data_IF_170769457308
#
_entry.id   IF_170769457308
#
_cell.length_a   1.000
_cell.length_b   1.000
_cell.length_c   1.000
_cell.angle_alpha   90.00
_cell.angle_beta   90.00
_cell.angle_gamma   90.00
#
_symmetry.space_group_name_H-M   'P 1'
#
loop_
_entity.id
_entity.type
_entity.pdbx_description
1 polymer ?
#
# COMPACT_ATOMS: atom_id res chain seq x y z
N UNK A 1 -28.89 44.96 5.68
CA UNK A 1 -28.97 43.66 5.63
C UNK A 1 -29.88 43.09 5.76
N UNK A 2 -31.09 42.54 5.68
CA UNK A 2 -32.17 42.05 6.71
C UNK A 2 -31.35 41.22 7.39
N UNK A 3 -31.67 40.65 8.88
CA UNK A 3 -31.33 39.48 9.79
C UNK A 3 -31.88 38.22 9.24
N UNK A 4 -33.45 38.45 8.30
CA UNK A 4 -34.01 37.42 7.50
C UNK A 4 -33.26 36.54 6.57
N UNK A 5 -33.00 37.81 6.02
CA UNK A 5 -31.67 37.99 4.46
C UNK A 5 -30.73 37.05 5.02
N UNK A 6 -29.67 37.24 6.15
CA UNK A 6 -28.52 36.56 6.27
C UNK A 6 -29.01 35.19 7.11
N UNK A 7 -29.91 34.67 7.48
CA UNK A 7 -30.10 33.88 8.23
C UNK A 7 -31.08 32.87 7.10
N UNK A 8 -31.44 33.31 6.09
CA UNK A 8 -32.06 32.38 4.81
C UNK A 8 -30.72 32.26 3.96
N UNK A 9 -29.22 32.66 3.76
CA UNK A 9 -28.17 32.46 3.30
C UNK A 9 -27.25 31.33 4.11
N UNK A 10 -27.69 31.50 5.57
CA UNK A 10 -26.92 30.95 6.20
C UNK A 10 -27.68 29.26 6.35
N UNK A 11 -28.70 29.45 6.27
CA UNK A 11 -29.63 27.76 6.05
C UNK A 11 -29.11 27.30 4.68
N UNK A 12 -29.09 27.98 3.22
CA UNK A 12 -28.66 27.58 2.05
C UNK A 12 -27.25 26.94 2.02
N UNK A 13 -26.00 27.60 2.90
CA UNK A 13 -24.93 26.88 2.97
C UNK A 13 -25.05 25.89 4.02
N UNK A 14 -26.01 25.69 4.75
CA UNK A 14 -25.92 24.17 5.43
C UNK A 14 -26.40 22.77 4.72
N UNK A 15 -26.88 23.07 3.73
CA UNK A 15 -27.63 22.51 2.46
C UNK A 15 -26.36 21.61 1.49
N UNK A 16 -25.24 21.85 1.97
CA UNK A 16 -24.29 20.98 1.13
C UNK A 16 -24.42 19.27 1.34
N UNK A 17 -24.87 18.99 0.18
CA UNK A 17 -25.32 17.52 -0.08
C UNK A 17 -24.33 16.41 0.66
N UNK A 18 -24.84 15.98 1.74
CA UNK A 18 -24.21 14.56 2.62
C UNK A 18 -24.68 14.12 1.77
N UNK A 19 -24.00 13.35 0.42
CA UNK A 19 -24.02 12.31 -0.11
C UNK A 19 -23.33 11.44 1.04
N UNK A 20 -24.17 10.55 1.22
CA UNK A 20 -24.67 9.61 1.74
C UNK A 20 -23.61 7.84 1.27
N UNK A 21 -22.53 8.00 1.16
CA UNK A 21 -21.90 6.84 0.73
C UNK A 21 -22.13 5.72 1.44
N UNK A 22 -23.49 4.92 1.59
CA UNK A 22 -23.79 3.76 1.79
C UNK A 22 -22.85 2.43 0.64
N UNK A 23 -22.86 1.56 1.60
CA UNK A 23 -21.81 0.24 0.83
C UNK A 23 -20.78 0.10 0.55
N UNK A 24 -20.02 1.58 0.65
CA UNK A 24 -18.63 1.70 0.86
C UNK A 24 -17.63 0.87 1.93
N UNK A 25 -18.06 0.59 3.03
CA UNK A 25 -17.23 0.10 3.85
C UNK A 25 -16.73 -0.87 3.75
N UNK A 26 -15.13 -0.95 3.57
CA UNK A 26 -14.17 -2.71 3.21
C UNK A 26 -14.41 -3.47 4.58
N UNK A 27 -15.01 -4.34 4.19
CA UNK A 27 -15.61 -5.50 4.83
C UNK A 27 -14.29 -6.85 5.61
N UNK A 28 -13.75 -6.29 6.44
CA UNK A 28 -13.07 -7.90 7.09
C UNK A 28 -13.51 -8.48 7.15
N UNK A 29 -13.27 -10.00 6.37
CA UNK A 29 -13.43 -11.29 6.66
C UNK A 29 -12.89 -11.81 7.13
N UNK A 30 -11.45 -11.63 7.27
CA UNK A 30 -10.26 -12.18 8.46
C UNK A 30 -9.87 -11.74 9.32
N UNK A 31 -9.55 -12.01 10.37
CA UNK A 31 -8.44 -12.05 11.62
C UNK A 31 -6.88 -12.02 11.12
N UNK A 32 -5.47 -11.24 10.60
CA UNK A 32 -4.82 -11.65 10.04
C UNK A 32 -3.95 -11.76 11.71
N UNK A 33 -3.31 -12.47 11.94
CA UNK A 33 -1.85 -13.11 12.04
C UNK A 33 -1.00 -12.33 11.65
N UNK A 34 -0.03 -11.75 12.14
CA UNK A 34 1.28 -10.82 11.24
C UNK A 34 2.52 -11.25 12.30
N UNK A 35 3.55 -11.57 10.94
CA UNK A 35 4.80 -12.08 11.17
C UNK A 35 6.16 -11.38 10.34
N UNK A 36 7.18 -11.04 10.92
CA UNK A 36 8.22 -10.23 9.40
C UNK A 36 9.28 -11.28 9.54
N UNK A 37 10.03 -10.86 8.71
CA UNK A 37 11.29 -11.51 8.53
C UNK A 37 11.95 -9.79 8.06
N UNK A 38 13.65 -9.91 8.22
CA UNK A 38 14.19 -8.47 8.26
C UNK A 38 15.53 -8.96 6.78
N UNK A 39 15.85 -8.01 6.05
CA UNK A 39 16.51 -8.34 5.38
C UNK A 39 17.85 -7.22 5.66
N UNK A 40 18.49 -6.82 4.86
CA UNK A 40 19.64 -5.38 5.31
C UNK A 40 18.73 -4.82 4.89
N UNK A 41 17.91 -4.25 3.58
CA UNK A 41 17.55 -3.30 3.44
C UNK A 41 15.99 -3.23 3.26
N UNK A 42 15.33 -4.28 3.89
CA UNK A 42 13.72 -4.51 3.99
C UNK A 42 13.54 -5.02 5.07
N UNK A 43 11.98 -4.57 5.69
CA UNK A 43 11.20 -5.33 6.77
C UNK A 43 9.49 -6.19 6.28
N UNK A 44 9.98 -7.54 6.15
CA UNK A 44 9.05 -8.29 5.15
C UNK A 44 7.80 -8.33 6.11
N UNK A 45 6.40 -8.02 6.00
CA UNK A 45 5.28 -8.51 6.40
C UNK A 45 4.69 -9.42 5.70
N UNK A 46 4.43 -10.41 6.40
CA UNK A 46 3.42 -11.35 6.43
C UNK A 46 2.95 -11.66 7.06
N UNK A 47 1.65 -12.60 6.75
CA UNK A 47 0.44 -13.65 7.29
C UNK A 47 0.49 -14.90 7.55
N UNK A 48 -0.16 -15.62 8.22
CA UNK A 48 -0.12 -17.12 8.69
C UNK A 48 0.03 -17.87 7.47
N UNK A 49 0.62 -18.75 7.28
CA UNK A 49 1.42 -20.09 6.17
C UNK A 49 2.03 -18.73 4.81
N UNK A 50 2.54 -17.46 5.19
CA UNK A 50 3.13 -16.49 4.25
C UNK A 50 4.55 -17.02 4.32
N UNK A 51 5.45 -17.91 4.97
CA UNK A 51 6.49 -17.60 5.17
C UNK A 51 7.23 -17.98 3.91
N UNK A 52 6.73 -18.54 3.17
CA UNK A 52 7.84 -19.25 1.96
C UNK A 52 7.80 -17.95 0.92
N UNK A 53 6.53 -17.38 1.07
CA UNK A 53 6.32 -16.36 -0.15
C UNK A 53 6.88 -14.58 0.43
N UNK A 54 7.56 -14.73 1.77
CA UNK A 54 8.12 -13.80 2.53
C UNK A 54 9.27 -13.82 2.19
N UNK A 55 10.12 -15.13 2.20
CA UNK A 55 11.60 -15.67 1.80
C UNK A 55 11.61 -15.19 0.41
N UNK A 56 10.69 -15.29 -0.54
CA UNK A 56 10.63 -15.20 -1.95
C UNK A 56 10.95 -13.88 -2.19
N UNK A 57 9.75 -13.38 -1.41
CA UNK A 57 9.44 -11.87 -1.62
C UNK A 57 11.10 -11.30 -0.90
N UNK A 58 11.50 -11.40 -0.12
CA UNK A 58 12.67 -10.50 0.46
C UNK A 58 14.03 -11.14 -0.91
N UNK A 59 13.98 -12.17 -1.03
CA UNK A 59 15.26 -11.89 -2.06
C UNK A 59 14.86 -11.38 -3.30
N UNK A 60 13.87 -11.19 -3.93
CA UNK A 60 13.33 -10.85 -5.06
C UNK A 60 13.65 -8.99 -4.56
N UNK A 61 13.00 -8.46 -3.40
CA UNK A 61 13.53 -7.00 -3.47
C UNK A 61 14.65 -7.04 -3.41
N UNK A 62 15.50 -7.62 -2.42
CA UNK A 62 17.18 -6.99 -2.28
C UNK A 62 17.86 -7.51 -4.08
N UNK A 63 17.48 -8.35 -4.61
CA UNK A 63 18.31 -8.17 -6.14
C UNK A 63 17.43 -7.03 -6.77
N UNK A 64 15.97 -6.44 -6.92
CA UNK A 64 15.30 -5.46 -7.48
C UNK A 64 16.08 -4.11 -7.09
N UNK A 65 16.17 -4.01 -5.56
CA UNK A 65 17.12 -2.71 -5.09
C UNK A 65 18.19 -2.60 -5.77
N UNK A 66 19.11 -3.59 -5.72
CA UNK A 66 20.46 -3.76 -5.82
C UNK A 66 20.26 -2.85 -8.03
N UNK A 67 19.10 -3.80 -8.61
CA UNK A 67 19.04 -3.47 -9.78
C UNK A 67 18.69 -1.51 -9.85
N UNK A 68 17.69 -1.12 -9.04
CA UNK A 68 17.40 0.30 -8.80
C UNK A 68 18.36 0.85 -8.36
N UNK A 69 18.77 0.77 -7.85
CA UNK A 69 19.94 1.65 -6.86
C UNK A 69 21.37 1.83 -8.09
N UNK A 70 21.76 1.08 -8.84
CA UNK A 70 22.91 1.16 -9.80
C UNK A 70 22.21 2.14 -11.01
N UNK A 71 20.87 1.73 -11.13
CA UNK A 71 20.57 2.74 -12.26
C UNK A 71 20.02 4.26 -12.18
N UNK A 72 20.04 4.65 -10.67
CA UNK A 72 19.28 5.88 -10.60
C UNK A 72 20.58 6.56 -8.94
N UNK A 73 21.58 5.72 -9.51
CA UNK A 73 22.66 5.95 -8.54
C UNK A 73 22.41 6.75 -7.02
N UNK A 74 21.57 6.46 -6.29
CA UNK A 74 20.90 6.28 -5.14
C UNK A 74 21.47 4.93 -4.39
N UNK A 75 21.55 5.40 -2.67
CA UNK A 75 21.10 4.49 -1.52
C UNK A 75 19.93 4.85 -1.09
N UNK A 76 19.17 4.20 -0.30
CA UNK A 76 18.13 3.86 0.57
C UNK A 76 18.48 4.85 1.36
N UNK A 77 17.40 5.42 2.51
CA UNK A 77 18.41 6.19 3.82
C UNK A 77 17.75 5.09 4.74
N UNK A 78 16.57 4.37 4.74
CA UNK A 78 16.30 3.63 6.06
C UNK A 78 15.56 2.77 5.62
N UNK A 79 14.91 1.14 5.60
CA UNK A 79 14.47 0.25 5.77
C UNK A 79 13.23 0.11 4.65
N UNK A 80 13.36 -0.83 3.85
CA UNK A 80 11.07 0.01 3.40
C UNK A 80 10.96 -1.37 3.63
N UNK A 81 9.32 -0.86 4.53
CA UNK A 81 8.30 -1.96 4.76
C UNK A 81 7.75 -2.54 3.43
N UNK A 82 7.99 -3.96 3.53
CA UNK A 82 6.79 -4.17 2.29
C UNK A 82 5.67 -5.22 3.05
N UNK A 83 4.62 -5.69 2.59
CA UNK A 83 3.49 -5.94 3.41
C UNK A 83 3.15 -6.91 2.11
N UNK A 84 3.41 -8.35 2.30
CA UNK A 84 3.27 -9.57 1.05
C UNK A 84 1.64 -10.07 1.47
N UNK A 85 0.51 -10.14 0.58
CA UNK A 85 -0.87 -10.82 0.99
C UNK A 85 -0.37 -12.04 0.62
N UNK A 86 -1.10 -13.20 1.00
CA UNK A 86 -0.94 -14.57 0.23
C UNK A 86 -1.86 -14.55 -0.61
N UNK A 87 -3.17 -13.91 -1.22
CA UNK A 87 -3.53 -14.28 -1.96
C UNK A 87 -4.13 -12.40 -2.50
N UNK A 88 -4.99 -12.26 -3.48
CA UNK A 88 -5.77 -11.22 -3.93
C UNK A 88 -7.23 -10.72 -2.97
N UNK A 89 -7.85 -11.69 -2.74
CA UNK A 89 -8.40 -11.63 -1.48
C UNK A 89 -8.19 -11.23 -0.30
N UNK A 90 -7.21 -11.81 0.34
CA UNK A 90 -6.64 -10.82 1.49
C UNK A 90 -6.23 -9.52 1.07
N UNK A 91 -5.69 -8.95 -0.17
CA UNK A 91 -5.09 -7.91 -0.43
C UNK A 91 -6.52 -6.57 -0.74
N UNK A 92 -7.67 -7.30 -0.97
CA UNK A 92 -8.89 -6.72 -1.13
C UNK A 92 -9.23 -6.17 0.20
N UNK A 93 -9.06 -6.96 0.88
CA UNK A 93 -9.21 -6.42 2.89
C UNK A 93 -8.08 -5.75 3.84
N UNK A 94 -7.58 -5.29 2.85
CA UNK A 94 -6.19 -4.58 3.47
C UNK A 94 -6.96 -3.19 4.41
N UNK A 95 -5.66 -3.05 5.27
CA UNK A 95 -6.07 -1.51 6.33
C UNK A 95 -4.98 -0.65 5.93
N UNK A 96 -3.93 -0.93 5.31
CA UNK A 96 -2.86 -0.01 4.78
C UNK A 96 -3.57 1.35 4.15
N UNK A 97 -4.70 1.20 3.42
CA UNK A 97 -5.29 2.27 2.88
C UNK A 97 -6.99 1.95 2.84
N UNK A 98 -7.72 3.37 3.33
CA UNK A 98 -9.01 3.31 3.44
C UNK A 98 -9.46 3.10 1.52
N UNK A 99 -8.63 3.33 0.89
CA UNK A 99 -9.17 3.41 -0.27
C UNK A 99 -9.70 2.04 -0.76
N UNK A 100 -10.63 1.89 -1.52
CA UNK A 100 -11.17 0.94 -2.20
C UNK A 100 -9.97 0.20 -3.80
N UNK A 101 -9.45 -0.79 -3.75
CA UNK A 101 -8.44 -1.08 -4.44
C UNK A 101 -9.02 -1.29 -6.09
N UNK A 102 -9.54 -1.21 -7.04
CA UNK A 102 -9.83 -1.50 -8.43
C UNK A 102 -9.07 -3.34 -8.74
N UNK A 103 -9.98 -4.13 -8.95
CA UNK A 103 -9.20 -5.16 -9.14
C UNK A 103 -7.95 -5.34 -10.53
N UNK A 104 -7.62 -4.25 -11.13
CA UNK A 104 -6.33 -3.98 -11.46
C UNK A 104 -5.27 -3.57 -10.72
N UNK A 105 -5.75 -3.36 -9.25
CA UNK A 105 -4.55 -2.85 -8.79
C UNK A 105 -3.75 -4.39 -7.91
N UNK A 106 -2.78 -4.44 -8.44
CA UNK A 106 -1.66 -5.98 -7.91
C UNK A 106 -1.15 -4.99 -6.51
N UNK A 107 -0.74 -4.46 -6.48
CA UNK A 107 0.22 -3.63 -5.33
C UNK A 107 0.09 -1.98 -5.61
N UNK A 108 0.39 -1.64 -4.43
CA UNK A 108 0.74 0.21 -4.08
C UNK A 108 1.95 0.17 -3.00
N UNK A 109 2.71 1.42 -3.35
CA UNK A 109 3.55 2.13 -3.14
C UNK A 109 2.85 3.27 -2.13
N UNK A 110 2.98 3.25 -0.56
CA UNK A 110 2.30 4.38 -0.32
C UNK A 110 3.05 5.61 0.57
N UNK A 111 2.67 6.58 0.07
CA UNK A 111 3.77 7.93 0.29
C UNK A 111 3.92 8.24 1.62
N UNK A 112 2.93 8.39 2.19
CA UNK A 112 3.79 8.77 3.99
C UNK A 112 4.47 7.93 4.46
N UNK A 113 4.04 6.58 4.41
CA UNK A 113 5.13 5.78 5.46
C UNK A 113 6.03 4.88 4.62
N UNK A 114 6.29 5.20 3.38
CA UNK A 114 6.91 4.40 2.40
C UNK A 114 7.01 3.12 2.49
N UNK A 115 5.50 2.62 2.19
CA UNK A 115 5.29 1.37 2.69
C UNK A 115 5.00 0.38 1.22
N UNK A 116 5.36 -0.70 0.96
CA UNK A 116 5.37 -1.42 -0.21
C UNK A 116 4.06 -2.44 -0.05
N UNK A 117 3.01 -2.34 -0.80
CA UNK A 117 2.32 -3.59 -0.57
C UNK A 117 2.02 -4.47 -1.51
N UNK A 118 2.25 -5.99 -1.69
CA UNK A 118 1.93 -6.77 -2.80
C UNK A 118 1.01 -7.45 -2.57
N UNK A 119 0.34 -8.64 -3.58
CA UNK A 119 -0.47 -9.76 -3.34
C UNK A 119 -0.04 -10.93 -4.22
N UNK A 120 0.14 -11.68 -3.69
CA UNK A 120 0.57 -13.10 -4.41
C UNK A 120 -0.80 -13.77 -5.58
N UNK A 121 -0.38 -13.56 -7.19
CA UNK A 121 -1.48 -14.43 -7.73
C UNK A 121 -1.44 -15.95 -8.22
N UNK A 122 -0.44 -16.34 -7.44
CA UNK A 122 -0.28 -17.73 -7.82
C UNK A 122 1.12 -17.76 -8.77
N UNK A 123 1.56 -16.53 -9.04
CA UNK A 123 2.84 -16.85 -10.00
C UNK A 123 4.35 -16.29 -9.00
N UNK A 124 5.60 -16.87 -8.94
CA UNK A 124 6.34 -16.05 -8.09
C UNK A 124 6.96 -15.25 -9.53
N UNK A 125 6.91 -15.72 -10.52
CA UNK A 125 7.42 -14.42 -11.75
C UNK A 125 6.85 -13.11 -11.39
N UNK A 126 5.36 -13.20 -11.62
CA UNK A 126 4.90 -11.21 -11.53
C UNK A 126 5.31 -11.23 -10.31
N UNK A 127 4.89 -11.89 -9.33
CA UNK A 127 5.30 -11.22 -8.34
C UNK A 127 6.57 -10.55 -7.93
N UNK A 128 7.57 -11.21 -8.57
CA UNK A 128 9.05 -10.49 -8.67
C UNK A 128 8.96 -9.35 -9.35
N UNK A 129 8.14 -9.64 -10.38
CA UNK A 129 8.07 -8.29 -11.05
C UNK A 129 7.52 -6.96 -10.47
N UNK A 130 6.39 -7.28 -9.92
CA UNK A 130 5.35 -6.17 -9.40
C UNK A 130 6.12 -5.86 -7.97
N UNK A 131 7.13 -6.69 -7.16
CA UNK A 131 7.82 -6.28 -6.37
C UNK A 131 9.29 -4.68 -6.66
N UNK A 132 9.61 -5.67 -7.93
CA UNK A 132 10.34 -4.64 -8.88
C UNK A 132 9.83 -3.05 -9.38
N UNK A 133 8.64 -3.17 -9.73
CA UNK A 133 7.55 -2.17 -9.92
C UNK A 133 7.23 -1.24 -8.92
N UNK A 134 6.93 -1.77 -7.53
CA UNK A 134 6.49 -0.80 -6.48
C UNK A 134 7.98 -0.39 -5.99
N UNK A 135 9.33 -1.23 -5.79
CA UNK A 135 9.98 -0.32 -5.16
C UNK A 135 10.36 0.49 -5.72
N UNK A 136 10.47 0.68 -7.19
CA UNK A 136 10.90 1.78 -8.58
C UNK A 136 10.25 3.36 -7.84
N UNK A 137 8.69 3.14 -6.81
CA UNK A 137 7.96 4.28 -6.27
C UNK A 137 8.73 4.17 -4.94
N UNK A 138 8.85 3.22 -4.01
CA UNK A 138 9.74 3.17 -3.06
C UNK A 138 11.01 4.28 -2.51
N UNK A 139 12.13 3.95 -3.70
CA UNK A 139 13.09 4.69 -3.70
C UNK A 139 12.78 5.67 -3.96
N UNK A 140 12.21 6.21 -5.19
CA UNK A 140 11.78 7.45 -5.26
C UNK A 140 11.12 8.66 -4.59
N UNK A 141 10.19 8.00 -3.07
CA UNK A 141 9.55 8.29 -2.25
C UNK A 141 10.67 9.07 -1.26
N UNK A 142 11.49 7.50 -1.30
CA UNK A 142 12.96 8.16 -0.18
C UNK A 142 13.58 9.25 -0.51
N UNK A 143 14.18 9.18 -1.74
CA UNK A 143 15.06 10.23 -2.82
C UNK A 143 14.22 11.66 -2.23
N UNK A 144 13.25 11.97 -2.35
CA UNK A 144 12.64 13.19 -2.47
C UNK A 144 11.83 13.19 -0.66
N UNK A 145 11.67 12.66 -0.28
CA UNK A 145 10.98 12.91 1.26
C UNK A 145 11.73 12.14 2.42
N UNK A 146 12.77 10.99 2.24
CA UNK A 146 13.29 10.43 3.05
C UNK A 146 14.87 10.60 3.78
#
# INVERSE_FOLDING_TARGET
MNKKLLFLVLFGIFSINVFAQFGKNKVQYKDFTWYYIQTDHFDIYFNKEGSTLAEFTAYAAENALNSIQLSFKYKINNRIAIIVYNSQNDFQETNVTDQYLSEGIQGFTELFKNRVVVQFTGSYKLLRHLVHHELVHAVINDMFYG
#
